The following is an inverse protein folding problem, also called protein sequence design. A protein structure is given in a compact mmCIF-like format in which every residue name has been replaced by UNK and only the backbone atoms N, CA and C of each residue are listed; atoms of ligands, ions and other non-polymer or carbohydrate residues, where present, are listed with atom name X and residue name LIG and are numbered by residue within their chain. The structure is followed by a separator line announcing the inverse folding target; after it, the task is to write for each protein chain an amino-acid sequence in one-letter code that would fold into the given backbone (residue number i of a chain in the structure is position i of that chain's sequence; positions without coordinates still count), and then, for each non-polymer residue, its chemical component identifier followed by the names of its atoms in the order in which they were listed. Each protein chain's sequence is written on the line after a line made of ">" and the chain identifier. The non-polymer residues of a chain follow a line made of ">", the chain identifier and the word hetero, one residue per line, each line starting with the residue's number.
data_IF_640082620647
#
_entry.id   IF_640082620647
#
_cell.length_a   1.000
_cell.length_b   1.000
_cell.length_c   1.000
_cell.angle_alpha   90.00
_cell.angle_beta   90.00
_cell.angle_gamma   90.00
#
_symmetry.space_group_name_H-M   'P 1'
#
loop_
_entity.id
_entity.type
_entity.pdbx_description
1 polymer ?
#
# COMPACT_ATOMS: atom_id res chain seq x y z
N UNK A 1 -36.04 21.11 42.46
CA UNK A 1 -34.86 20.28 41.19
C UNK A 1 -35.06 20.51 39.72
N UNK A 2 -35.83 21.12 39.18
CA UNK A 2 -36.71 21.44 38.09
C UNK A 2 -35.89 22.05 37.17
N UNK A 3 -35.77 23.51 37.68
CA UNK A 3 -35.62 24.63 37.16
C UNK A 3 -33.76 24.01 36.31
N UNK A 4 -32.81 23.64 36.65
CA UNK A 4 -31.50 23.19 36.07
C UNK A 4 -31.86 21.98 34.96
N UNK A 5 -32.87 21.48 35.03
CA UNK A 5 -33.50 20.40 34.23
C UNK A 5 -33.74 20.64 32.80
N UNK A 6 -34.90 22.50 33.11
CA UNK A 6 -35.49 22.99 32.00
C UNK A 6 -33.94 23.29 31.26
N UNK A 7 -33.27 24.44 32.02
CA UNK A 7 -32.17 25.04 31.16
C UNK A 7 -31.22 24.23 30.57
N UNK A 8 -30.95 22.98 30.98
CA UNK A 8 -29.96 21.74 30.74
C UNK A 8 -31.03 21.54 28.54
N UNK A 9 -32.51 21.23 28.86
CA UNK A 9 -33.00 20.86 27.60
C UNK A 9 -33.19 22.25 26.45
N UNK A 10 -33.30 23.83 27.09
CA UNK A 10 -33.09 24.38 26.43
C UNK A 10 -31.77 24.56 25.76
N UNK A 11 -30.74 24.46 26.09
CA UNK A 11 -29.29 24.38 25.87
C UNK A 11 -29.66 23.50 24.61
N UNK A 12 -29.32 22.01 25.21
CA UNK A 12 -29.54 21.33 24.18
C UNK A 12 -30.35 21.22 22.76
N UNK A 13 -31.34 22.02 23.32
CA UNK A 13 -32.24 22.29 21.60
C UNK A 13 -31.60 23.46 21.25
N UNK A 14 -31.03 24.60 21.87
CA UNK A 14 -30.27 25.48 21.02
C UNK A 14 -28.68 24.74 20.30
N UNK A 15 -28.18 23.81 20.75
CA UNK A 15 -27.29 23.38 20.42
C UNK A 15 -27.77 22.78 19.30
N UNK A 16 -28.20 21.62 19.32
CA UNK A 16 -29.14 21.09 18.52
C UNK A 16 -29.51 21.88 16.96
N UNK A 17 -30.01 22.89 16.93
CA UNK A 17 -30.45 24.53 16.00
C UNK A 17 -28.99 24.73 15.32
N UNK A 18 -28.32 25.19 16.61
CA UNK A 18 -27.03 25.89 15.87
C UNK A 18 -26.26 24.82 15.20
N UNK A 19 -25.94 23.20 15.39
CA UNK A 19 -25.65 22.43 14.38
C UNK A 19 -26.21 22.00 13.29
N UNK A 20 -27.40 21.64 13.67
CA UNK A 20 -28.49 22.20 12.31
C UNK A 20 -28.05 23.05 10.90
N UNK A 21 -27.80 24.09 11.36
CA UNK A 21 -27.83 25.15 10.99
C UNK A 21 -26.46 25.59 10.16
N UNK A 22 -25.37 24.94 11.05
CA UNK A 22 -24.24 25.36 10.67
C UNK A 22 -24.02 23.64 9.45
N UNK A 23 -24.72 23.15 9.40
CA UNK A 23 -24.77 21.83 7.99
C UNK A 23 -25.38 22.38 7.09
N UNK A 24 -26.38 22.79 6.71
CA UNK A 24 -27.23 24.08 5.90
C UNK A 24 -26.40 24.85 5.17
N UNK A 25 -25.84 25.83 6.33
CA UNK A 25 -24.40 26.74 5.66
C UNK A 25 -23.66 25.65 4.44
N UNK A 26 -23.18 25.00 5.52
CA UNK A 26 -21.70 24.03 4.84
C UNK A 26 -22.44 23.28 3.47
N UNK A 27 -23.84 23.24 3.48
CA UNK A 27 -24.51 22.37 2.33
C UNK A 27 -24.68 23.49 1.28
N UNK A 28 -24.91 24.61 1.29
CA UNK A 28 -25.12 25.68 0.82
C UNK A 28 -23.66 26.55 0.10
N UNK A 29 -22.98 26.37 0.97
CA UNK A 29 -21.56 26.87 0.57
C UNK A 29 -20.95 25.97 -0.48
N UNK A 30 -21.00 24.43 -0.14
CA UNK A 30 -20.56 23.86 -1.36
C UNK A 30 -21.28 23.28 -2.59
N UNK A 31 -22.70 23.58 -3.03
CA UNK A 31 -24.24 23.61 -3.41
C UNK A 31 -23.54 24.73 -4.15
N UNK A 32 -23.52 25.79 -3.85
CA UNK A 32 -23.27 27.30 -4.29
C UNK A 32 -22.26 27.37 -6.15
N UNK A 33 -21.35 26.29 -5.16
CA UNK A 33 -20.13 25.31 -6.60
C UNK A 33 -20.64 24.77 -7.85
N UNK A 34 -20.72 26.07 -8.56
CA UNK A 34 -21.25 24.52 -10.00
C UNK A 34 -20.37 24.31 -10.74
N UNK A 35 -18.72 24.77 -10.14
CA UNK A 35 -17.85 23.88 -11.08
C UNK A 35 -16.80 23.11 -10.28
N UNK A 36 -16.30 21.75 -11.09
CA UNK A 36 -15.29 21.13 -9.92
C UNK A 36 -14.25 22.12 -9.59
N UNK A 37 -13.60 22.88 -9.92
CA UNK A 37 -12.51 23.84 -9.30
C UNK A 37 -12.98 24.16 -8.42
N UNK A 38 -13.98 25.11 -8.19
CA UNK A 38 -14.24 25.86 -7.21
C UNK A 38 -14.85 25.36 -5.71
N UNK A 39 -15.77 24.10 -6.32
CA UNK A 39 -16.26 23.02 -5.45
C UNK A 39 -14.76 22.29 -4.70
N UNK A 40 -13.98 21.53 -5.84
CA UNK A 40 -12.74 21.09 -4.74
C UNK A 40 -11.90 22.14 -4.14
N UNK A 41 -11.57 23.03 -4.38
CA UNK A 41 -11.38 23.72 -3.94
C UNK A 41 -11.72 24.68 -2.52
N UNK A 42 -13.14 24.33 -1.82
CA UNK A 42 -13.79 24.42 -1.42
C UNK A 42 -13.53 23.27 -0.08
N UNK A 43 -13.63 23.86 1.03
CA UNK A 43 -13.21 23.09 1.69
C UNK A 43 -14.00 22.04 2.45
N UNK A 44 -13.82 20.84 2.92
CA UNK A 44 -14.98 19.87 2.81
C UNK A 44 -15.76 19.91 2.00
N UNK A 45 -15.68 19.75 0.78
CA UNK A 45 -16.48 19.61 -0.02
C UNK A 45 -16.15 18.76 -1.24
N UNK A 46 -16.90 18.26 -1.91
CA UNK A 46 -16.59 17.08 -2.63
C UNK A 46 -17.31 16.94 -4.23
N UNK A 47 -16.59 16.96 -5.63
CA UNK A 47 -17.60 16.92 -6.72
C UNK A 47 -18.23 15.90 -7.29
N UNK A 48 -19.44 15.38 -7.69
CA UNK A 48 -20.00 14.13 -8.45
C UNK A 48 -20.01 14.44 -10.05
N UNK A 49 -19.38 14.21 -10.61
CA UNK A 49 -19.22 14.48 -12.23
C UNK A 49 -20.35 14.24 -12.96
N UNK A 50 -21.11 13.19 -12.77
CA UNK A 50 -22.43 12.79 -13.51
C UNK A 50 -23.38 13.30 -13.15
N UNK A 51 -23.88 14.09 -11.92
CA UNK A 51 -24.60 14.65 -11.11
C UNK A 51 -24.15 15.83 -11.23
N UNK A 52 -23.18 16.12 -11.81
CA UNK A 52 -23.04 17.79 -11.87
C UNK A 52 -22.99 18.52 -10.63
N UNK A 53 -22.75 18.16 -9.34
CA UNK A 53 -23.12 18.64 -8.00
C UNK A 53 -21.97 18.98 -7.26
N UNK A 54 -21.78 19.41 -6.24
CA UNK A 54 -20.86 19.98 -5.47
C UNK A 54 -21.99 19.58 -4.29
N UNK A 55 -21.00 18.22 -3.30
CA UNK A 55 -21.88 17.79 -1.99
C UNK A 55 -20.71 18.11 -0.84
N UNK A 56 -21.57 18.20 0.14
CA UNK A 56 -20.76 18.34 1.71
C UNK A 56 -19.93 16.67 1.58
N UNK A 57 -18.99 17.21 2.22
CA UNK A 57 -18.06 15.70 2.81
C UNK A 57 -16.69 16.41 3.90
N UNK A 58 -17.63 15.64 5.13
CA UNK A 58 -16.41 16.00 6.36
C UNK A 58 -15.78 14.88 6.60
N UNK A 59 -15.65 14.31 5.73
CA UNK A 59 -14.67 13.10 6.09
C UNK A 59 -13.31 13.23 5.29
N UNK A 60 -12.23 12.89 6.38
CA UNK A 60 -10.71 13.30 5.82
C UNK A 60 -10.24 12.27 6.21
N UNK A 61 -9.85 11.48 5.30
CA UNK A 61 -9.05 12.42 4.09
C UNK A 61 -10.58 11.73 3.10
N UNK A 62 -10.54 13.35 2.56
CA UNK A 62 -12.08 12.45 0.99
C UNK A 62 -12.26 12.18 0.51
N UNK A 63 -10.68 11.41 -0.08
CA UNK A 63 -10.46 10.64 -1.40
C UNK A 63 -10.93 9.38 -0.96
N UNK A 64 -10.84 8.96 0.32
CA UNK A 64 -11.45 7.65 0.93
C UNK A 64 -12.58 7.54 1.61
N UNK A 65 -13.56 8.81 0.90
CA UNK A 65 -15.17 8.78 1.22
C UNK A 65 -15.92 7.79 0.54
N UNK A 66 -15.59 7.80 -0.83
CA UNK A 66 -16.30 6.32 -1.51
C UNK A 66 -16.17 5.16 -0.93
N UNK A 67 -14.84 4.85 -0.32
CA UNK A 67 -15.07 3.28 0.25
C UNK A 67 -15.50 3.36 1.91
N UNK A 68 -16.03 4.07 2.48
CA UNK A 68 -16.45 4.44 4.07
C UNK A 68 -17.95 4.46 3.29
N UNK A 69 -18.29 5.72 2.39
CA UNK A 69 -19.64 5.80 2.41
C UNK A 69 -20.33 6.28 1.13
N UNK A 70 -21.24 5.22 0.79
CA UNK A 70 -21.95 5.39 -0.44
C UNK A 70 -22.90 6.02 -0.92
N UNK A 71 -23.50 7.09 -0.26
CA UNK A 71 -23.99 7.70 0.21
C UNK A 71 -23.62 9.05 -0.55
N UNK A 72 -22.03 9.53 -0.20
CA UNK A 72 -21.61 10.79 -0.71
C UNK A 72 -22.62 11.23 -1.92
N UNK A 73 -22.61 10.54 -2.87
CA UNK A 73 -23.06 10.93 -4.57
C UNK A 73 -24.60 10.58 -4.63
N UNK A 74 -25.58 11.39 -5.01
CA UNK A 74 -26.83 10.61 -5.84
C UNK A 74 -26.69 9.92 -5.81
N UNK A 75 -26.16 9.03 -7.01
CA UNK A 75 -26.22 7.56 -7.35
C UNK A 75 -24.89 7.14 -7.11
N UNK A 76 -25.25 5.74 -6.69
CA UNK A 76 -24.13 4.51 -6.30
C UNK A 76 -23.08 4.00 -7.41
N UNK A 77 -23.45 4.46 -8.35
CA UNK A 77 -22.03 4.08 -8.87
C UNK A 77 -21.27 5.01 -9.49
N UNK A 78 -21.82 6.55 -9.07
CA UNK A 78 -20.65 7.75 -9.48
C UNK A 78 -19.59 7.76 -8.09
N UNK A 79 -19.99 7.00 -7.15
CA UNK A 79 -19.07 6.97 -5.85
C UNK A 79 -17.95 6.87 -6.62
N UNK A 80 -17.43 5.95 -7.47
CA UNK A 80 -16.01 5.92 -7.41
C UNK A 80 -15.71 6.43 -8.68
N UNK A 81 -16.22 7.83 -9.45
CA UNK A 81 -15.91 8.79 -10.40
C UNK A 81 -15.69 9.86 -9.23
N UNK A 82 -15.71 9.81 -7.71
CA UNK A 82 -15.34 11.13 -7.00
C UNK A 82 -14.26 12.35 -7.23
N UNK A 83 -15.00 13.10 -7.46
CA UNK A 83 -13.30 14.20 -7.78
C UNK A 83 -12.79 15.21 -6.28
N UNK A 84 -11.85 14.89 -5.82
CA UNK A 84 -11.77 15.37 -4.42
C UNK A 84 -10.18 16.41 -4.45
N UNK A 85 -10.02 16.98 -3.87
CA UNK A 85 -8.93 18.06 -3.85
C UNK A 85 -7.38 16.55 -2.69
N UNK A 86 -7.35 15.66 -2.93
CA UNK A 86 -5.96 16.38 -3.71
C UNK A 86 -5.88 16.37 -5.30
N UNK A 87 -6.66 15.60 -5.68
CA UNK A 87 -6.05 14.78 -7.50
C UNK A 87 -6.40 15.83 -8.75
N UNK A 88 -7.31 16.69 -7.71
CA UNK A 88 -7.76 18.01 -9.03
C UNK A 88 -9.40 17.16 -9.72
N UNK A 89 -9.42 17.94 -10.74
CA UNK A 89 -10.85 17.65 -11.77
C UNK A 89 -10.73 16.68 -12.77
N UNK A 90 -9.31 16.17 -13.16
CA UNK A 90 -9.30 15.32 -13.99
C UNK A 90 -8.94 13.86 -13.60
N UNK A 91 -8.69 13.30 -12.20
CA UNK A 91 -8.05 12.43 -11.81
C UNK A 91 -9.49 11.96 -10.67
N UNK A 92 -10.00 10.77 -11.14
CA UNK A 92 -11.22 10.12 -10.14
C UNK A 92 -10.49 8.86 -8.88
N UNK A 93 -11.44 8.65 -8.42
CA UNK A 93 -10.79 8.11 -6.54
C UNK A 93 -10.16 6.58 -7.57
N UNK A 94 -10.54 6.20 -8.43
CA UNK A 94 -10.76 5.06 -9.50
C UNK A 94 -9.23 4.99 -9.62
N UNK A 95 -8.87 5.95 -10.91
CA UNK A 95 -7.52 6.20 -11.04
C UNK A 95 -6.39 6.11 -9.95
N UNK A 96 -6.63 6.83 -8.66
CA UNK A 96 -5.28 7.42 -8.18
C UNK A 96 -5.77 5.39 -7.31
N UNK A 97 -6.53 4.90 -6.64
CA UNK A 97 -6.09 3.67 -6.05
C UNK A 97 -6.10 2.51 -7.16
N UNK A 98 -5.99 2.29 -8.60
CA UNK A 98 -5.59 1.78 -9.52
C UNK A 98 -4.05 2.02 -9.21
N UNK A 99 -3.53 3.18 -9.59
CA UNK A 99 -2.19 3.60 -9.78
C UNK A 99 -1.60 3.27 -8.05
N UNK A 100 -1.72 3.60 -6.95
CA UNK A 100 -1.65 3.46 -5.75
C UNK A 100 -1.23 2.07 -5.56
N UNK A 101 -2.29 1.33 -6.05
CA UNK A 101 -1.95 -0.24 -5.98
C UNK A 101 -0.74 -0.84 -6.98
N UNK A 102 -0.89 -0.32 -8.18
CA UNK A 102 0.29 -0.91 -9.02
C UNK A 102 1.61 -0.27 -8.65
N UNK A 103 1.62 1.14 -8.35
CA UNK A 103 3.04 1.52 -7.60
C UNK A 103 3.21 0.21 -6.36
N UNK A 104 2.31 -0.27 -5.35
CA UNK A 104 2.45 -0.84 -4.02
C UNK A 104 2.72 -1.78 -4.45
N UNK A 105 2.31 -2.82 -5.39
CA UNK A 105 2.38 -4.25 -5.91
C UNK A 105 4.35 -4.15 -7.12
N UNK A 106 4.42 -3.13 -7.49
CA UNK A 106 5.53 -3.05 -8.53
C UNK A 106 6.69 -3.18 -7.27
N UNK A 107 6.10 -2.02 -5.91
CA UNK A 107 7.86 -2.13 -5.39
C UNK A 107 8.00 -3.39 -4.70
N UNK A 108 6.61 -4.23 -4.25
CA UNK A 108 6.52 -5.18 -3.83
C UNK A 108 7.33 -6.17 -4.53
N UNK A 109 7.02 -6.80 -5.72
CA UNK A 109 7.90 -7.52 -6.39
C UNK A 109 9.33 -6.96 -6.65
N UNK A 110 9.52 -5.73 -6.73
CA UNK A 110 11.27 -5.23 -6.94
C UNK A 110 11.56 -5.82 -5.76
N UNK A 111 11.61 -5.65 -4.56
CA UNK A 111 12.09 -5.99 -3.23
C UNK A 111 12.17 -7.64 -3.33
N UNK A 112 11.45 -8.32 -3.54
CA UNK A 112 10.83 -9.91 -3.53
C UNK A 112 12.01 -10.09 -4.57
N UNK A 113 12.10 -10.23 -5.68
CA UNK A 113 13.26 -10.19 -6.66
C UNK A 113 14.31 -10.04 -5.97
N UNK A 114 14.78 -8.85 -5.35
CA UNK A 114 15.91 -8.15 -4.52
C UNK A 114 16.50 -9.52 -3.65
N UNK A 115 15.40 -9.67 -2.84
CA UNK A 115 16.04 -10.31 -1.69
C UNK A 115 15.68 -12.49 -2.22
N UNK A 116 15.38 -12.49 -3.73
CA UNK A 116 15.34 -13.70 -3.95
C UNK A 116 16.84 -13.83 -4.84
N UNK A 117 17.70 -12.32 -5.25
CA UNK A 117 18.49 -12.58 -5.95
C UNK A 117 19.98 -13.02 -4.87
N UNK A 118 19.49 -11.89 -3.95
CA UNK A 118 20.69 -12.28 -2.26
C UNK A 118 20.58 -13.49 -1.98
N UNK A 119 19.48 -14.48 -1.79
CA UNK A 119 19.49 -15.41 -1.73
C UNK A 119 20.30 -16.35 -2.25
N UNK A 120 20.16 -16.43 -3.56
CA UNK A 120 20.83 -16.77 -4.56
C UNK A 120 22.07 -16.94 -4.42
N UNK A 121 22.70 -15.62 -4.62
CA UNK A 121 24.17 -15.09 -4.52
C UNK A 121 24.62 -15.49 -3.10
N UNK A 122 24.01 -15.58 -2.07
CA UNK A 122 24.55 -16.50 -0.97
C UNK A 122 24.62 -18.38 -0.68
N UNK A 123 23.76 -18.69 -1.37
CA UNK A 123 23.91 -19.56 -1.67
C UNK A 123 24.85 -20.33 -2.61
N UNK A 124 25.12 -19.45 -3.86
CA UNK A 124 26.51 -19.69 -4.45
C UNK A 124 27.21 -19.57 -3.50
N UNK A 125 27.59 -18.71 -3.17
CA UNK A 125 29.31 -18.36 -2.18
C UNK A 125 29.30 -19.20 -1.24
N UNK A 126 28.27 -19.85 -0.58
CA UNK A 126 28.40 -20.94 0.44
C UNK A 126 28.97 -22.36 -0.29
N UNK A 127 28.25 -22.48 -1.66
CA UNK A 127 28.19 -23.92 -2.35
C UNK A 127 29.81 -23.91 -2.57
N UNK A 128 30.18 -22.84 -3.68
CA UNK A 128 31.52 -22.28 -4.13
C UNK A 128 32.65 -22.47 -2.91
N UNK A 129 32.31 -22.04 -1.69
CA UNK A 129 33.29 -22.41 -0.11
C UNK A 129 33.61 -24.13 0.21
N UNK A 130 32.50 -24.24 -0.32
CA UNK A 130 31.53 -25.92 0.35
C UNK A 130 32.59 -27.10 -0.50
N UNK A 131 32.47 -26.87 -2.24
CA UNK A 131 32.65 -27.08 -3.06
C UNK A 131 34.24 -26.90 -3.07
N UNK A 132 35.09 -25.97 -2.84
CA UNK A 132 36.75 -25.95 -2.57
C UNK A 132 37.07 -26.48 -1.99
N UNK A 133 36.35 -26.37 -0.86
CA UNK A 133 36.92 -27.48 0.33
C UNK A 133 36.94 -28.78 0.32
N UNK A 134 35.65 -29.24 -0.64
CA UNK A 134 35.75 -31.06 -1.32
C UNK A 134 37.18 -31.27 -2.40
N UNK A 135 37.03 -30.19 -3.32
CA UNK A 135 37.85 -30.15 -4.11
C UNK A 135 39.69 -30.40 -3.93
N UNK A 136 39.40 -29.39 -2.55
CA UNK A 136 40.76 -28.96 -1.79
C UNK A 136 41.17 -30.64 -0.84
N UNK A 137 40.31 -31.54 -0.08
CA UNK A 137 40.03 -32.66 0.41
C UNK A 137 40.26 -33.61 -0.73
N UNK A 138 40.15 -33.87 -1.74
CA UNK A 138 40.17 -35.01 -2.98
C UNK A 138 41.37 -34.97 -3.02
N UNK A 139 42.14 -33.67 -3.49
CA UNK A 139 43.41 -33.55 -3.64
C UNK A 139 44.39 -33.69 -2.80
N UNK A 140 44.49 -33.64 -1.73
CA UNK A 140 45.53 -34.33 -0.37
C UNK A 140 45.08 -35.97 -0.28
N UNK A 141 44.27 -36.51 -0.37
CA UNK A 141 43.66 -37.76 -0.60
C UNK A 141 44.18 -38.36 -1.67
N UNK A 142 44.61 -37.55 -2.84
CA UNK A 142 45.04 -38.10 -3.99
C UNK A 142 47.00 -38.41 -4.01
N UNK A 143 47.42 -37.56 -3.11
CA UNK A 143 48.66 -37.36 -3.10
C UNK A 143 49.63 -39.14 -2.64
N UNK A 144 48.93 -39.19 -1.25
CA UNK A 144 49.61 -40.48 -0.38
C UNK A 144 49.15 -41.89 -1.09
N UNK A 145 48.67 -41.60 -2.20
CA UNK A 145 48.27 -43.53 -2.96
C UNK A 145 49.64 -43.74 -3.59
N UNK A 146 49.99 -42.56 -3.96
CA UNK A 146 50.85 -42.30 -5.32
C UNK A 146 52.94 -42.13 -4.95
N UNK A 147 52.80 -42.54 -3.45
CA UNK A 147 53.98 -42.04 -2.80
C UNK A 147 54.87 -43.87 -2.36
N UNK A 148 53.62 -44.87 -2.22
CA UNK A 148 54.08 -45.70 -1.37
C UNK A 148 53.91 -47.05 -2.80
N UNK A 149 54.41 -47.48 -3.84
CA UNK A 149 54.03 -48.20 -5.03
C UNK A 149 55.98 -49.16 -5.18
N UNK A 150 56.58 -48.83 -3.98
CA UNK A 150 57.89 -49.99 -4.03
C UNK A 150 57.92 -51.26 -4.22
N UNK A 151 57.60 -51.63 -5.95
CA UNK A 151 57.59 -53.65 -6.29
C UNK A 151 58.59 -54.08 -4.98
N UNK A 152 58.05 -54.72 -4.12
CA UNK A 152 58.86 -56.00 -3.60
C UNK A 152 58.39 -57.51 -4.89
N UNK A 153 59.17 -57.58 -6.00
CA UNK A 153 59.49 -58.61 -6.53
C UNK A 153 59.91 -60.02 -5.73
N UNK A 154 59.64 -60.74 -5.77
CA UNK A 154 59.78 -62.34 -4.87
C UNK A 154 61.71 -63.03 -5.85
N UNK A 155 62.46 -63.19 -5.41
CA UNK A 155 63.46 -63.40 -5.90
C UNK A 155 63.31 -65.05 -6.00
N UNK A 156 62.51 -65.45 -6.95
CA UNK A 156 62.88 -67.53 -7.12
C UNK A 156 64.38 -67.93 -7.06
N UNK A 157 64.67 -68.76 -6.13
CA UNK A 157 66.19 -69.45 -6.06
C UNK A 157 65.78 -70.65 -6.96
N UNK A 158 66.97 -70.41 -8.23
CA UNK A 158 66.77 -71.54 -8.96
C UNK A 158 67.69 -72.36 -7.82
N UNK A 159 67.59 -74.22 -8.52
CA UNK A 159 68.37 -75.60 -8.07
C UNK A 159 67.92 -76.29 -6.87
#
# INVERSE_FOLDING_TARGET
>A
MDSSISLQAVEAARNNFTVTKSDFEHFLRCWAQQNCDGCINTAECSWCPYSWACVPNKHQPAFLAPIYHDDVCPASAERWELRTRPFGCRASTYTVLSVGVGVSTTLLAVVLLWLLALALRHVRKKSRAATRQRYVATWWTGDDNNRGGGETRPLLPGQ
#
